data_IF_221153816673
#
_entry.id   IF_221153816673
#
_cell.length_a   1.000
_cell.length_b   1.000
_cell.length_c   1.000
_cell.angle_alpha   90.00
_cell.angle_beta   90.00
_cell.angle_gamma   90.00
#
_symmetry.space_group_name_H-M   'P 1'
#
loop_
_entity.id
_entity.type
_entity.pdbx_description
1 polymer ?
#
# COMPACT_ATOMS: atom_id res chain seq x y z
N UNK A 1 -6.93 -14.44 7.43
CA UNK A 1 -7.77 -15.96 8.02
C UNK A 1 -7.49 -15.80 9.22
N UNK A 2 -6.56 -15.64 10.06
CA UNK A 2 -5.95 -15.61 11.33
C UNK A 2 -6.56 -14.46 12.24
N UNK A 3 -6.01 -13.40 11.52
CA UNK A 3 -6.17 -11.84 11.96
C UNK A 3 -7.84 -11.90 12.95
N UNK A 4 -8.92 -12.37 11.55
CA UNK A 4 -10.39 -12.43 11.69
C UNK A 4 -10.46 -13.30 12.58
N UNK A 5 -9.59 -14.37 12.65
CA UNK A 5 -10.15 -15.94 13.81
C UNK A 5 -9.87 -15.40 15.15
N UNK A 6 -8.50 -14.56 15.38
CA UNK A 6 -8.15 -13.93 16.94
C UNK A 6 -8.95 -12.55 17.08
N UNK A 7 -9.69 -11.89 16.66
CA UNK A 7 -10.43 -10.78 16.81
C UNK A 7 -12.15 -11.85 17.19
N UNK A 8 -12.62 -12.58 16.37
CA UNK A 8 -13.72 -13.22 16.66
C UNK A 8 -13.98 -13.88 17.98
N UNK A 9 -12.57 -14.88 18.25
CA UNK A 9 -12.38 -15.38 19.20
C UNK A 9 -12.28 -14.27 20.52
N UNK A 10 -11.39 -13.21 20.49
CA UNK A 10 -11.97 -12.41 21.45
C UNK A 10 -13.24 -11.80 21.44
N UNK A 11 -14.02 -11.34 20.86
CA UNK A 11 -15.56 -10.84 20.66
C UNK A 11 -16.37 -11.86 21.49
N UNK A 12 -15.93 -13.24 20.86
CA UNK A 12 -16.92 -14.67 21.30
C UNK A 12 -16.69 -14.51 23.01
N UNK A 13 -15.79 -14.40 23.39
CA UNK A 13 -15.47 -14.95 24.72
C UNK A 13 -15.26 -13.64 25.90
N UNK A 14 -14.80 -12.89 25.37
CA UNK A 14 -15.16 -11.22 26.47
C UNK A 14 -17.09 -10.85 26.33
N UNK A 15 -17.08 -10.76 25.20
CA UNK A 15 -19.05 -10.79 25.32
C UNK A 15 -19.02 -8.90 24.31
N UNK A 16 -17.88 -9.33 23.36
CA UNK A 16 -18.03 -7.91 22.83
C UNK A 16 -19.32 -8.24 21.57
N UNK A 17 -20.03 -6.97 21.18
CA UNK A 17 -20.90 -7.02 19.85
C UNK A 17 -20.02 -6.68 18.56
N UNK A 18 -19.09 -5.98 18.57
CA UNK A 18 -18.28 -5.64 17.64
C UNK A 18 -16.50 -5.43 18.18
N UNK A 19 -16.05 -5.86 17.10
CA UNK A 19 -14.87 -5.53 17.12
C UNK A 19 -13.83 -5.06 15.67
N UNK A 20 -12.70 -4.41 15.43
CA UNK A 20 -12.16 -3.90 14.57
C UNK A 20 -10.66 -3.68 15.23
N UNK A 21 -9.44 -4.40 13.69
CA UNK A 21 -8.21 -4.08 14.21
C UNK A 21 -8.15 -2.98 12.87
N UNK A 22 -7.17 -2.81 13.64
CA UNK A 22 -6.91 -1.14 12.89
C UNK A 22 -5.17 -1.03 12.84
N UNK A 23 -4.92 -0.97 11.67
CA UNK A 23 -3.42 -0.80 11.46
C UNK A 23 -3.03 0.65 11.08
N UNK A 24 -1.66 0.87 11.85
CA UNK A 24 -1.41 2.39 10.91
C UNK A 24 -0.18 1.81 10.09
N UNK A 25 -0.66 2.81 8.54
CA UNK A 25 0.08 3.18 7.81
C UNK A 25 1.18 3.65 8.09
N UNK A 26 2.25 2.61 7.50
CA UNK A 26 4.08 3.02 7.54
C UNK A 26 4.36 3.87 6.77
N UNK A 27 4.11 4.42 5.98
CA UNK A 27 4.54 5.32 5.39
C UNK A 27 4.43 7.16 6.01
N UNK A 28 3.45 7.23 6.62
CA UNK A 28 3.39 8.40 7.34
C UNK A 28 2.60 8.19 8.45
N UNK A 29 2.34 7.40 9.21
CA UNK A 29 1.41 7.15 10.21
C UNK A 29 -0.07 7.58 10.57
N UNK A 30 -0.54 8.58 9.24
CA UNK A 30 -1.36 9.74 9.51
C UNK A 30 -2.85 8.96 9.49
N UNK A 31 -3.15 7.89 9.29
CA UNK A 31 -4.54 6.98 9.00
C UNK A 31 -4.51 5.62 9.63
N UNK A 32 -4.95 5.10 9.87
CA UNK A 32 -5.33 3.79 10.49
C UNK A 32 -6.21 3.28 9.12
N UNK A 33 -5.88 1.94 8.73
CA UNK A 33 -6.56 1.10 7.63
C UNK A 33 -7.21 0.22 8.84
N UNK A 34 -8.80 -0.03 8.42
CA UNK A 34 -9.28 -1.26 9.22
C UNK A 34 -8.74 -2.60 8.05
N UNK A 35 -8.43 -3.68 8.69
CA UNK A 35 -7.83 -4.76 8.30
C UNK A 35 -8.44 -5.95 8.95
N UNK A 36 -9.46 -5.71 9.82
CA UNK A 36 -10.51 -6.58 10.06
C UNK A 36 -11.47 -6.06 11.05
N UNK A 37 -12.71 -6.37 10.77
CA UNK A 37 -14.26 -6.49 11.35
C UNK A 37 -14.74 -7.24 11.94
N UNK A 38 -15.25 -7.41 13.01
CA UNK A 38 -16.63 -8.55 13.61
C UNK A 38 -17.50 -7.36 13.96
N UNK A 39 -18.78 -8.10 13.73
CA UNK A 39 -20.15 -7.99 14.25
C UNK A 39 -20.81 -8.87 14.43
N UNK A 40 -20.86 -9.31 15.67
CA UNK A 40 -21.94 -10.30 15.97
C UNK A 40 -23.69 -10.06 15.47
N UNK A 41 -24.10 -9.11 14.82
CA UNK A 41 -25.13 -8.67 14.16
C UNK A 41 -25.72 -9.04 13.09
N UNK A 42 -24.36 -9.67 12.16
CA UNK A 42 -24.00 -10.15 10.63
C UNK A 42 -24.14 -8.69 10.31
N UNK A 43 -24.51 -7.70 11.08
CA UNK A 43 -24.57 -6.11 10.02
C UNK A 43 -23.21 -5.21 9.69
N UNK A 44 -22.35 -6.57 8.97
CA UNK A 44 -21.18 -5.87 9.00
C UNK A 44 -21.02 -4.75 7.54
N UNK A 45 -20.91 -3.59 8.14
CA UNK A 45 -20.55 -2.75 6.97
C UNK A 45 -19.56 -3.00 6.12
N UNK A 46 -18.72 -4.03 5.77
CA UNK A 46 -17.78 -4.15 4.90
C UNK A 46 -16.62 -2.87 4.79
N UNK A 47 -16.10 -2.84 6.29
CA UNK A 47 -14.79 -1.38 6.50
C UNK A 47 -13.89 -1.82 5.86
N UNK A 48 -13.71 -3.10 5.25
CA UNK A 48 -12.51 -3.31 5.22
C UNK A 48 -11.69 -2.48 4.13
N UNK A 49 -10.51 -2.16 4.69
CA UNK A 49 -9.78 -1.18 3.95
C UNK A 49 -10.02 0.38 3.85
N UNK A 50 -10.72 0.26 4.62
CA UNK A 50 -11.02 1.81 5.25
C UNK A 50 -10.02 2.61 5.84
N UNK A 51 -9.75 3.99 5.44
CA UNK A 51 -8.89 4.95 5.76
C UNK A 51 -9.34 5.93 6.58
N UNK A 52 -9.46 6.11 8.01
CA UNK A 52 -9.55 6.32 9.10
C UNK A 52 -8.65 7.40 9.12
N UNK A 53 -8.88 8.90 9.49
CA UNK A 53 -7.74 9.55 9.90
C UNK A 53 -6.84 9.44 11.39
N UNK A 54 -5.94 9.60 11.52
CA UNK A 54 -5.34 9.46 13.10
C UNK A 54 -5.49 9.92 14.27
N UNK A 55 -6.10 11.46 13.44
CA UNK A 55 -6.59 12.13 14.85
C UNK A 55 -8.27 12.27 14.95
N UNK A 56 -8.86 11.48 13.94
CA UNK A 56 -10.69 11.20 14.68
C UNK A 56 -10.83 10.07 15.16
N UNK A 57 -10.30 9.12 15.80
CA UNK A 57 -10.25 8.28 15.83
C UNK A 57 -9.95 8.28 18.02
N UNK A 58 -10.34 7.44 18.54
CA UNK A 58 -10.44 7.10 19.74
C UNK A 58 -9.29 6.42 20.50
N UNK A 59 -8.92 5.28 19.28
CA UNK A 59 -8.09 4.27 18.76
C UNK A 59 -6.58 5.35 19.54
N UNK A 60 -6.65 6.46 18.58
CA UNK A 60 -5.15 7.10 18.81
C UNK A 60 -4.47 7.33 20.17
N UNK A 61 -5.33 7.02 21.23
CA UNK A 61 -5.10 6.93 22.81
C UNK A 61 -3.75 5.65 22.93
N UNK A 62 -4.70 5.07 22.49
CA UNK A 62 -3.80 3.54 22.54
C UNK A 62 -2.62 4.02 22.60
N UNK A 63 -2.15 3.97 21.16
CA UNK A 63 -1.19 3.91 20.53
C UNK A 63 -0.33 5.07 20.73
N UNK A 64 -0.70 6.29 21.34
CA UNK A 64 0.37 7.38 21.85
C UNK A 64 0.63 7.10 22.98
N UNK A 65 -0.13 6.00 24.04
CA UNK A 65 0.15 5.93 25.48
C UNK A 65 0.52 4.48 25.49
N UNK A 66 1.13 3.62 24.13
CA UNK A 66 1.25 2.41 24.24
C UNK A 66 0.79 1.42 25.65
N UNK A 67 -0.20 1.83 25.72
CA UNK A 67 -0.83 0.89 26.75
C UNK A 67 -2.63 0.64 26.38
N UNK A 68 -2.88 -0.58 26.90
CA UNK A 68 -4.80 -0.65 27.12
C UNK A 68 -4.74 0.47 27.53
N UNK A 69 -6.59 0.63 27.04
CA UNK A 69 -7.58 1.47 27.47
C UNK A 69 -8.88 1.38 27.09
N UNK A 70 -9.67 2.05 28.45
CA UNK A 70 -10.89 1.51 28.33
C UNK A 70 -11.78 2.96 28.05
N UNK A 71 -12.35 2.66 27.22
CA UNK A 71 -13.25 4.02 27.19
C UNK A 71 -14.24 4.07 26.86
N UNK A 72 -14.75 5.33 27.30
CA UNK A 72 -16.20 6.28 28.01
C UNK A 72 -17.14 5.59 26.44
N UNK A 73 -16.61 5.53 25.11
CA UNK A 73 -17.34 6.19 23.64
C UNK A 73 -17.31 4.86 22.63
N UNK A 74 -17.84 4.42 21.77
CA UNK A 74 -17.92 4.12 20.55
C UNK A 74 -16.72 4.37 20.02
N UNK A 75 -16.41 3.72 18.87
CA UNK A 75 -15.06 4.46 17.92
C UNK A 75 -15.86 5.51 17.17
N UNK A 76 -17.12 5.23 16.49
CA UNK A 76 -17.47 6.10 15.52
C UNK A 76 -18.53 7.35 16.13
N UNK A 77 -18.74 7.43 17.32
CA UNK A 77 -19.10 8.44 17.68
C UNK A 77 -18.78 9.48 17.77
N UNK A 78 -19.35 10.55 17.22
CA UNK A 78 -18.99 12.51 17.43
C UNK A 78 -18.32 12.87 18.63
N UNK A 79 -17.58 12.72 18.11
CA UNK A 79 -16.06 13.59 19.46
C UNK A 79 -17.05 14.50 20.38
N UNK A 80 -17.41 13.64 21.68
CA UNK A 80 -17.44 14.76 22.73
C UNK A 80 -16.01 15.37 23.34
N UNK A 81 -16.47 16.36 23.32
CA UNK A 81 -15.49 17.63 23.94
C UNK A 81 -13.96 16.66 24.78
N UNK A 82 -13.13 16.96 24.38
CA UNK A 82 -11.82 16.23 25.32
C UNK A 82 -12.34 16.49 26.68
N UNK A 83 -12.46 15.38 27.23
CA UNK A 83 -12.49 15.31 28.73
C UNK A 83 -11.48 14.30 29.24
N UNK A 84 -10.07 15.26 29.27
CA UNK A 84 -9.35 15.06 29.54
C UNK A 84 -9.82 14.21 31.43
N UNK A 85 -9.89 12.66 31.17
CA UNK A 85 -10.01 11.99 32.42
C UNK A 85 -8.82 11.05 32.21
N UNK A 86 -7.86 11.33 32.76
CA UNK A 86 -6.74 10.61 32.64
C UNK A 86 -6.40 9.29 33.64
N UNK A 87 -7.81 9.27 34.03
CA UNK A 87 -8.09 8.16 34.91
C UNK A 87 -8.12 6.66 33.96
N UNK A 88 -6.75 6.10 33.77
CA UNK A 88 -6.96 4.91 33.74
C UNK A 88 -8.22 4.07 34.79
N UNK A 89 -9.99 4.23 33.79
CA UNK A 89 -10.75 3.81 34.64
C UNK A 89 -10.44 1.71 34.49
N UNK A 90 -10.72 1.33 35.19
CA UNK A 90 -10.46 -0.02 35.18
C UNK A 90 -11.94 -0.76 34.38
N UNK A 91 -12.90 0.23 33.86
CA UNK A 91 -13.90 -0.11 33.52
C UNK A 91 -14.33 0.86 32.05
N UNK A 92 -14.95 0.26 30.86
CA UNK A 92 -15.57 0.93 29.91
C UNK A 92 -16.61 0.83 29.33
N UNK A 93 -16.65 1.36 28.06
CA UNK A 93 -17.78 0.95 27.28
C UNK A 93 -17.44 0.38 26.36
N UNK A 94 -15.94 0.38 25.36
CA UNK A 94 -14.91 0.12 25.00
C UNK A 94 -13.70 -0.16 25.42
N UNK A 95 -12.70 -1.52 24.82
CA UNK A 95 -11.62 -1.57 25.20
C UNK A 95 -10.68 -1.51 23.60
N UNK A 96 -9.66 -0.76 24.01
CA UNK A 96 -8.44 -0.75 22.74
C UNK A 96 -7.22 -0.89 23.54
N UNK A 97 -6.93 -2.36 22.91
CA UNK A 97 -5.50 -2.45 23.27
C UNK A 97 -4.69 -2.49 21.67
N UNK A 98 -3.32 -1.60 22.26
CA UNK A 98 -2.74 -1.87 21.51
C UNK A 98 -1.62 -2.61 21.18
N UNK A 99 -1.42 -3.06 19.93
CA UNK A 99 -0.65 -3.99 18.88
C UNK A 99 0.74 -3.62 19.16
N UNK A 100 1.67 -4.29 19.47
CA UNK A 100 2.69 -3.87 19.81
C UNK A 100 3.76 -4.83 20.02
N UNK A 101 5.02 -4.04 19.25
CA UNK A 101 6.21 -4.84 18.69
C UNK A 101 7.30 -4.25 20.25
N UNK A 102 8.29 -4.61 20.41
CA UNK A 102 9.61 -4.50 21.02
C UNK A 102 9.68 -2.60 20.49
N UNK A 103 9.60 -2.21 19.89
CA UNK A 103 10.03 -1.18 18.68
C UNK A 103 8.71 -0.30 18.53
N UNK A 104 7.91 -0.84 18.66
CA UNK A 104 6.80 0.07 17.65
C UNK A 104 5.44 -0.53 18.21
N UNK A 105 4.33 0.32 17.91
CA UNK A 105 3.13 0.37 17.96
C UNK A 105 2.24 0.10 16.59
N UNK A 106 2.14 -1.54 16.01
CA UNK A 106 1.54 -1.44 14.85
C UNK A 106 0.12 -1.12 14.26
N UNK A 107 -0.52 -1.04 15.39
CA UNK A 107 -1.95 -0.75 15.19
C UNK A 107 -2.62 -0.61 16.51
N UNK A 108 -4.17 -1.12 16.68
CA UNK A 108 -5.38 -1.55 17.53
C UNK A 108 -6.09 -1.74 17.51
N UNK A 109 -6.00 -3.03 18.39
CA UNK A 109 -7.30 -3.86 18.66
C UNK A 109 -8.70 -3.35 19.30
N UNK A 110 -9.92 -2.96 18.81
CA UNK A 110 -11.06 -2.45 19.65
C UNK A 110 -11.96 -2.76 19.56
N UNK A 111 -12.45 -3.12 20.76
CA UNK A 111 -13.74 -3.54 21.14
C UNK A 111 -15.23 -3.09 21.37
N UNK A 112 -16.08 -3.28 21.09
CA UNK A 112 -17.12 -2.30 21.40
C UNK A 112 -18.37 -3.23 21.81
N UNK A 113 -19.49 -2.70 22.81
CA UNK A 113 -20.70 -3.13 22.60
C UNK A 113 -20.63 -4.42 23.65
N UNK A 114 -20.28 -4.91 24.93
CA UNK A 114 -20.52 -5.80 25.66
C UNK A 114 -21.82 -6.07 25.90
N UNK A 115 -22.10 -7.27 25.86
CA UNK A 115 -23.29 -7.77 26.31
C UNK A 115 -24.07 -7.14 27.49
N UNK A 116 -25.05 -6.65 27.58
CA UNK A 116 -26.05 -6.23 28.87
C UNK A 116 -25.43 -4.86 29.30
N UNK A 117 -25.20 -4.20 28.25
CA UNK A 117 -24.24 -2.86 28.31
C UNK A 117 -23.44 -3.23 29.26
N UNK A 118 -22.86 -3.89 29.85
CA UNK A 118 -21.62 -3.77 30.86
C UNK A 118 -20.14 -3.41 30.56
N UNK A 119 -19.95 -2.29 31.31
CA UNK A 119 -18.70 -2.41 31.50
C UNK A 119 -17.60 -3.44 30.67
N UNK A 120 -16.67 -3.12 29.91
CA UNK A 120 -15.56 -4.13 30.32
C UNK A 120 -14.46 -3.94 31.63
N UNK A 121 -14.16 -4.78 31.92
CA UNK A 121 -13.05 -5.18 32.70
C UNK A 121 -11.79 -5.81 32.87
N UNK A 122 -11.09 -5.73 33.87
CA UNK A 122 -9.36 -6.03 34.13
C UNK A 122 -9.66 -7.73 33.25
N UNK A 123 -10.37 -8.77 33.80
CA UNK A 123 -10.56 -9.89 33.50
C UNK A 123 -10.95 -9.97 31.84
N UNK A 124 -11.60 -8.99 31.27
CA UNK A 124 -11.48 -9.24 29.80
C UNK A 124 -10.01 -8.65 29.24
N UNK A 125 -9.69 -7.31 29.70
CA UNK A 125 -8.37 -7.18 29.57
C UNK A 125 -7.01 -8.46 29.26
N UNK A 126 -6.95 -9.44 30.32
CA UNK A 126 -6.03 -10.48 30.60
C UNK A 126 -6.74 -11.26 29.74
N UNK A 127 -7.34 -11.45 29.29
CA UNK A 127 -8.04 -12.34 28.16
C UNK A 127 -7.49 -12.02 26.52
N UNK A 128 -7.70 -10.75 26.18
CA UNK A 128 -7.98 -9.90 24.85
C UNK A 128 -6.09 -9.82 24.80
N UNK A 129 -5.41 -9.58 25.94
CA UNK A 129 -3.80 -9.44 26.02
C UNK A 129 -2.92 -9.91 25.64
N UNK A 130 -3.27 -11.89 25.79
CA UNK A 130 -2.64 -12.39 24.79
C UNK A 130 -2.71 -13.08 23.20
N UNK A 131 -4.11 -13.03 22.83
CA UNK A 131 -4.51 -12.77 21.82
C UNK A 131 -3.62 -10.99 20.88
N UNK A 132 -4.00 -10.31 21.34
CA UNK A 132 -3.07 -8.85 20.54
C UNK A 132 -1.50 -9.11 20.74
N UNK A 133 -0.90 -9.69 21.49
CA UNK A 133 0.71 -10.22 21.54
C UNK A 133 0.47 -11.31 20.28
N UNK A 134 -0.21 -11.81 20.41
CA UNK A 134 0.16 -13.10 19.23
C UNK A 134 -0.48 -12.17 17.13
N UNK A 135 -1.11 -11.59 17.31
CA UNK A 135 -1.28 -11.26 16.01
C UNK A 135 -0.34 -9.97 16.14
N UNK A 136 0.11 -8.91 16.89
CA UNK A 136 1.50 -8.50 16.69
C UNK A 136 2.36 -8.78 15.97
N UNK A 137 2.77 -10.14 17.02
CA UNK A 137 4.02 -11.28 16.64
C UNK A 137 3.79 -11.31 15.16
N UNK A 138 2.76 -12.47 14.72
CA UNK A 138 2.22 -12.51 13.61
C UNK A 138 2.49 -11.16 12.16
N UNK A 139 1.77 -10.29 12.37
CA UNK A 139 1.92 -9.26 11.65
C UNK A 139 3.67 -8.51 11.06
N UNK A 140 4.07 -8.34 12.38
CA UNK A 140 5.70 -8.15 11.96
C UNK A 140 6.47 -8.94 11.07
N UNK A 141 5.82 -10.75 11.63
CA UNK A 141 6.63 -11.73 10.84
C UNK A 141 5.73 -11.64 9.43
N UNK A 142 4.88 -10.87 8.86
CA UNK A 142 4.58 -11.32 7.51
C UNK A 142 4.63 -9.88 6.87
N UNK A 143 5.12 -9.09 7.58
CA UNK A 143 5.30 -7.89 7.11
C UNK A 143 7.15 -8.40 6.57
N UNK A 144 8.38 -8.46 7.44
CA UNK A 144 8.95 -9.33 7.01
C UNK A 144 9.55 -9.83 6.20
N UNK A 145 8.34 -10.85 5.90
CA UNK A 145 8.17 -12.29 4.98
C UNK A 145 8.13 -11.35 3.75
N UNK A 146 7.00 -10.86 3.71
CA UNK A 146 7.03 -9.45 2.16
C UNK A 146 7.96 -8.96 2.06
N UNK A 147 8.90 -8.37 2.72
CA UNK A 147 9.71 -7.24 2.74
C UNK A 147 11.21 -8.00 1.53
N UNK A 148 11.69 -9.52 2.72
CA UNK A 148 12.47 -10.67 1.86
C UNK A 148 11.91 -10.67 0.73
N UNK A 149 10.50 -11.89 0.33
CA UNK A 149 10.35 -11.87 -0.71
C UNK A 149 10.29 -10.02 -1.54
N UNK A 150 9.92 -8.97 -1.72
CA UNK A 150 10.53 -7.83 -2.30
C UNK A 150 11.84 -7.93 -2.98
N UNK A 151 12.53 -8.11 -1.50
CA UNK A 151 14.17 -7.91 -1.98
C UNK A 151 14.43 -8.74 -2.82
N UNK A 152 14.11 -10.35 -2.85
CA UNK A 152 14.29 -11.15 -3.27
C UNK A 152 14.18 -11.19 -4.62
N UNK A 153 12.75 -10.73 -5.13
CA UNK A 153 12.18 -10.93 -6.88
C UNK A 153 13.29 -9.77 -7.36
N UNK A 154 13.63 -8.11 -6.22
CA UNK A 154 14.53 -7.36 -6.41
C UNK A 154 16.26 -7.77 -7.44
N UNK A 155 16.44 -8.62 -6.41
CA UNK A 155 17.90 -9.20 -6.77
C UNK A 155 17.75 -10.44 -7.94
N UNK A 156 16.68 -11.21 -8.15
CA UNK A 156 16.96 -11.84 -9.11
C UNK A 156 16.54 -11.16 -10.73
N UNK A 157 15.54 -10.29 -10.19
CA UNK A 157 15.50 -9.52 -11.31
C UNK A 157 16.70 -8.68 -12.36
N UNK A 158 17.58 -8.25 -10.73
CA UNK A 158 19.12 -7.28 -11.41
C UNK A 158 19.38 -8.81 -12.02
N UNK A 159 19.93 -9.90 -11.41
CA UNK A 159 20.74 -11.17 -11.80
C UNK A 159 20.62 -11.73 -13.27
N UNK A 160 19.09 -11.96 -13.47
CA UNK A 160 18.28 -11.84 -15.07
C UNK A 160 19.03 -10.81 -16.07
N UNK A 161 18.68 -9.41 -15.67
CA UNK A 161 19.10 -8.25 -16.25
C UNK A 161 20.27 -8.19 -16.52
N UNK A 162 21.49 -8.63 -15.66
CA UNK A 162 22.88 -8.91 -15.99
C UNK A 162 23.40 -10.06 -16.90
N UNK A 163 22.53 -10.90 -16.50
CA UNK A 163 23.09 -12.33 -17.66
C UNK A 163 22.37 -12.02 -19.50
N UNK A 164 21.19 -11.27 -19.07
CA UNK A 164 20.49 -10.56 -20.66
C UNK A 164 21.10 -9.56 -21.55
N UNK A 165 22.19 -8.57 -20.61
CA UNK A 165 23.47 -7.74 -20.97
C UNK A 165 24.23 -8.72 -21.15
N UNK A 166 24.68 -9.48 -20.76
CA UNK A 166 25.88 -10.15 -21.20
C UNK A 166 25.89 -11.12 -22.14
N UNK A 167 24.38 -11.53 -22.67
CA UNK A 167 24.77 -12.91 -23.24
C UNK A 167 23.42 -12.28 -24.76
N UNK A 168 23.29 -11.25 -24.54
CA UNK A 168 22.05 -10.56 -25.71
C UNK A 168 23.01 -9.57 -26.18
N UNK A 169 24.07 -8.87 -26.14
CA UNK A 169 25.12 -8.43 -26.59
C UNK A 169 26.11 -8.86 -27.87
N UNK A 170 25.88 -10.15 -27.56
CA UNK A 170 25.74 -11.27 -29.07
C UNK A 170 24.87 -11.56 -29.94
N UNK A 171 23.43 -10.99 -29.57
CA UNK A 171 22.45 -11.41 -30.52
C UNK A 171 21.54 -9.98 -31.10
N UNK A 172 21.93 -9.42 -30.18
CA UNK A 172 21.04 -7.35 -30.56
C UNK A 172 19.87 -7.27 -30.31
N UNK A 173 19.55 -8.38 -29.58
CA UNK A 173 18.00 -8.24 -29.09
C UNK A 173 17.91 -8.12 -27.64
N UNK A 174 18.46 -7.45 -26.40
CA UNK A 174 18.92 -7.37 -25.59
C UNK A 174 17.42 -6.58 -24.84
N UNK A 175 16.83 -5.94 -25.58
CA UNK A 175 15.75 -4.86 -24.96
C UNK A 175 14.78 -5.59 -24.92
N UNK A 176 14.36 -6.79 -25.77
CA UNK A 176 13.15 -7.27 -25.96
C UNK A 176 13.27 -8.28 -24.76
N UNK A 177 14.66 -9.46 -24.68
CA UNK A 177 14.26 -10.12 -23.59
C UNK A 177 14.12 -9.21 -22.21
N UNK A 178 14.95 -8.01 -21.75
CA UNK A 178 14.94 -7.41 -20.83
C UNK A 178 13.67 -6.82 -20.33
N UNK A 179 12.48 -6.68 -21.36
CA UNK A 179 11.54 -6.37 -21.58
C UNK A 179 10.53 -7.81 -21.00
N UNK A 180 10.64 -8.38 -21.46
CA UNK A 180 10.03 -9.82 -21.19
C UNK A 180 10.15 -10.33 -20.25
N UNK A 181 11.81 -10.76 -19.17
CA UNK A 181 11.82 -10.46 -18.00
C UNK A 181 11.28 -9.54 -16.99
N UNK A 182 10.93 -8.44 -17.44
CA UNK A 182 10.53 -7.24 -16.45
C UNK A 182 9.47 -7.50 -16.20
N UNK A 183 8.50 -7.80 -17.32
CA UNK A 183 7.27 -8.42 -17.73
C UNK A 183 6.54 -9.32 -16.40
N UNK A 184 7.91 -10.24 -16.42
CA UNK A 184 7.71 -11.01 -14.84
C UNK A 184 7.15 -11.06 -13.63
N UNK A 185 8.37 -9.67 -13.16
CA UNK A 185 7.85 -8.65 -11.77
C UNK A 185 7.17 -7.75 -11.70
N UNK A 186 6.80 -7.05 -12.75
CA UNK A 186 5.89 -5.70 -13.04
C UNK A 186 5.07 -6.25 -14.18
N UNK A 187 3.88 -6.01 -14.13
CA UNK A 187 2.71 -6.54 -15.03
C UNK A 187 2.88 -5.07 -16.44
N UNK A 188 3.36 -5.09 -17.24
CA UNK A 188 3.16 -4.15 -18.14
C UNK A 188 3.13 -4.24 -19.44
N UNK A 189 1.88 -3.69 -20.04
CA UNK A 189 1.08 -3.24 -21.20
C UNK A 189 1.99 -3.38 -22.38
N UNK A 190 3.13 -2.61 -22.19
CA UNK A 190 4.03 -1.67 -23.04
C UNK A 190 5.23 -1.57 -22.21
N UNK A 191 6.22 -1.45 -22.83
CA UNK A 191 7.97 -1.11 -22.65
C UNK A 191 8.46 -0.84 -23.87
N UNK A 192 9.34 0.70 -23.98
CA UNK A 192 9.76 0.71 -25.43
C UNK A 192 11.23 1.28 -25.21
N UNK A 193 12.38 1.68 -25.97
CA UNK A 193 13.41 2.40 -25.59
C UNK A 193 13.28 3.49 -27.23
N UNK A 194 13.68 4.87 -26.90
CA UNK A 194 13.71 5.68 -27.72
C UNK A 194 14.89 6.55 -27.36
N UNK A 195 15.27 7.29 -28.64
CA UNK A 195 16.29 8.44 -28.63
C UNK A 195 15.98 9.83 -29.06
N UNK A 196 16.31 10.50 -28.46
CA UNK A 196 15.53 11.88 -28.13
C UNK A 196 16.31 12.68 -29.14
N UNK A 197 16.54 13.16 -30.49
CA UNK A 197 17.21 14.16 -31.43
C UNK A 197 16.65 15.61 -30.96
N UNK A 198 17.26 16.62 -29.96
CA UNK A 198 17.62 17.48 -29.36
C UNK A 198 17.35 18.67 -30.28
N UNK A 199 18.12 18.94 -31.38
CA UNK A 199 18.48 19.66 -32.20
C UNK A 199 17.33 19.63 -33.21
N UNK A 200 16.20 18.45 -33.51
CA UNK A 200 14.97 18.52 -34.04
C UNK A 200 13.78 18.40 -33.31
N UNK A 201 13.83 18.27 -31.83
CA UNK A 201 12.45 18.21 -30.87
C UNK A 201 11.44 16.83 -31.05
N UNK A 202 12.58 15.77 -31.26
CA UNK A 202 11.75 14.84 -31.62
C UNK A 202 12.23 13.43 -30.45
N UNK A 203 11.53 12.17 -30.57
CA UNK A 203 11.72 10.98 -29.96
C UNK A 203 11.82 10.31 -31.12
N UNK A 204 13.11 9.35 -31.60
CA UNK A 204 13.12 8.42 -32.15
C UNK A 204 12.40 6.94 -31.48
N UNK A 205 11.60 6.13 -31.86
CA UNK A 205 11.28 5.24 -31.34
C UNK A 205 12.60 3.72 -31.57
N UNK A 206 13.24 3.05 -30.87
CA UNK A 206 14.20 2.25 -31.46
C UNK A 206 13.72 0.59 -31.80
N UNK A 207 13.09 0.61 -29.90
CA UNK A 207 12.60 -0.79 -29.64
C UNK A 207 11.14 -0.39 -29.18
N UNK A 208 10.28 -1.43 -29.25
CA UNK A 208 8.94 -1.94 -28.96
C UNK A 208 8.30 -2.82 -28.32
N UNK A 209 8.12 -3.29 -27.48
CA UNK A 209 7.85 -4.40 -26.98
C UNK A 209 6.28 -4.56 -25.66
N UNK A 210 5.30 -5.11 -26.40
CA UNK A 210 4.13 -5.56 -26.18
C UNK A 210 3.00 -6.59 -26.86
N UNK A 211 2.55 -7.21 -25.39
CA UNK A 211 1.64 -8.45 -25.50
C UNK A 211 0.66 -8.22 -26.52
N UNK A 212 -0.15 -6.75 -26.57
CA UNK A 212 -1.23 -6.70 -27.56
C UNK A 212 -1.12 -6.35 -28.72
N UNK A 213 -1.30 -6.23 -30.02
CA UNK A 213 -1.18 -5.26 -31.25
C UNK A 213 -1.77 -4.38 -30.78
N UNK A 214 -0.76 -3.19 -30.60
CA UNK A 214 -0.66 -1.81 -30.46
C UNK A 214 -0.05 -0.92 -31.76
N UNK A 215 -0.52 0.46 -31.72
CA UNK A 215 -0.19 1.04 -32.97
C UNK A 215 1.41 1.26 -32.91
N UNK A 216 1.77 1.68 -31.71
CA UNK A 216 3.49 1.74 -31.71
C UNK A 216 4.37 0.91 -32.36
N UNK A 217 5.73 1.87 -32.99
CA UNK A 217 6.03 1.01 -34.04
C UNK A 217 7.52 1.08 -33.63
N UNK A 218 8.31 0.04 -33.90
CA UNK A 218 10.14 1.04 -33.81
C UNK A 218 10.37 1.33 -35.03
N UNK A 219 10.91 2.95 -34.96
CA UNK A 219 11.34 3.73 -36.44
C UNK A 219 10.63 4.79 -36.41
N UNK A 220 9.18 4.95 -35.53
CA UNK A 220 8.43 6.08 -35.27
C UNK A 220 8.72 7.11 -34.55
N UNK A 221 8.81 8.56 -35.40
CA UNK A 221 9.54 9.74 -34.47
C UNK A 221 8.52 10.67 -33.89
N UNK A 222 7.80 11.09 -32.77
CA UNK A 222 7.20 11.44 -31.79
C UNK A 222 7.67 13.11 -31.32
N UNK A 223 6.65 13.80 -31.75
CA UNK A 223 6.92 15.67 -31.40
C UNK A 223 7.24 15.45 -29.74
N UNK A 224 8.36 15.91 -29.39
CA UNK A 224 8.41 16.32 -27.74
C UNK A 224 7.65 17.47 -27.59
N UNK A 225 7.24 18.58 -28.13
CA UNK A 225 6.25 19.77 -27.53
C UNK A 225 5.46 19.09 -26.81
N UNK A 226 5.44 19.77 -26.03
CA UNK A 226 4.27 19.75 -24.56
C UNK A 226 3.89 18.12 -24.25
N UNK A 227 5.43 17.12 -24.61
CA UNK A 227 5.32 16.12 -24.28
C UNK A 227 5.72 15.70 -22.71
N UNK A 228 4.95 14.52 -21.74
CA UNK A 228 5.57 13.91 -20.75
C UNK A 228 6.94 13.21 -21.41
N UNK A 229 7.42 12.82 -22.42
CA UNK A 229 8.74 12.31 -22.62
C UNK A 229 10.24 13.63 -21.98
N UNK A 230 9.62 15.10 -22.34
CA UNK A 230 10.51 15.94 -22.34
C UNK A 230 10.50 16.34 -21.30
N UNK A 231 9.56 16.18 -20.56
CA UNK A 231 9.47 16.14 -19.13
C UNK A 231 10.74 15.25 -17.93
N UNK A 232 10.89 14.06 -18.77
CA UNK A 232 11.51 13.56 -18.17
C UNK A 232 13.24 12.94 -18.46
N UNK A 233 13.27 13.71 -19.83
CA UNK A 233 14.75 14.68 -20.80
C UNK A 233 15.24 15.71 -19.82
N UNK A 234 14.45 16.69 -19.98
CA UNK A 234 14.84 18.03 -18.80
C UNK A 234 15.04 17.97 -17.71
N UNK A 235 14.14 17.23 -16.44
CA UNK A 235 15.01 16.94 -15.25
C UNK A 235 15.61 15.90 -15.19
N UNK A 236 15.84 14.97 -16.03
CA UNK A 236 17.27 14.05 -16.44
C UNK A 236 16.69 13.01 -14.65
N UNK A 237 15.65 12.72 -14.56
CA UNK A 237 15.25 11.79 -13.20
C UNK A 237 14.15 10.94 -14.12
N UNK A 238 13.69 10.09 -13.72
CA UNK A 238 12.66 8.93 -13.38
C UNK A 238 12.11 9.91 -12.74
N UNK A 239 10.63 9.76 -13.62
CA UNK A 239 9.07 9.78 -13.58
C UNK A 239 8.16 8.69 -13.33
N UNK A 240 7.51 8.51 -12.59
CA UNK A 240 6.28 8.13 -12.29
C UNK A 240 4.97 8.88 -12.26
N UNK A 241 4.05 8.88 -13.74
CA UNK A 241 3.15 9.16 -13.62
C UNK A 241 1.47 8.31 -13.25
N UNK A 242 1.11 8.72 -12.40
CA UNK A 242 -0.05 7.45 -11.75
C UNK A 242 -1.16 8.25 -12.64
N UNK A 243 -1.31 9.48 -13.56
CA UNK A 243 -2.23 9.41 -14.04
C UNK A 243 -2.16 10.42 -14.91
N UNK A 244 -1.69 9.07 -16.64
CA UNK A 244 -1.25 9.84 -17.86
C UNK A 244 -2.77 10.52 -18.34
N UNK A 245 -4.15 10.35 -18.19
CA UNK A 245 -4.85 11.21 -18.68
C UNK A 245 -5.33 12.47 -19.13
N UNK A 246 -4.46 12.96 -17.62
CA UNK A 246 -4.70 14.75 -17.27
C UNK A 246 -3.33 15.05 -18.45
N UNK A 247 -2.68 13.87 -19.30
CA UNK A 247 -1.46 14.91 -20.16
C UNK A 247 -1.88 15.91 -21.39
N UNK A 248 -1.10 16.54 -21.12
CA UNK A 248 -1.04 17.77 -21.91
C UNK A 248 -0.96 17.50 -23.77
N UNK A 249 -0.42 16.76 -24.41
CA UNK A 249 -0.60 16.22 -25.48
C UNK A 249 -1.54 15.14 -26.13
N UNK A 250 -2.21 15.71 -26.80
CA UNK A 250 -3.38 14.89 -27.69
C UNK A 250 -2.88 13.41 -28.48
N UNK A 251 -1.75 13.09 -28.68
CA UNK A 251 -1.24 11.96 -29.47
C UNK A 251 -0.91 11.34 -28.23
N UNK A 252 -0.33 11.22 -26.98
CA UNK A 252 0.30 10.85 -26.39
C UNK A 252 -1.20 10.08 -25.71
N UNK A 253 -2.54 11.13 -25.08
CA UNK A 253 -3.44 10.85 -24.85
C UNK A 253 -4.47 9.66 -25.54
N UNK A 254 -4.17 9.58 -26.91
CA UNK A 254 -4.35 8.86 -27.52
C UNK A 254 -4.07 7.90 -27.68
N UNK A 255 -2.78 7.46 -27.20
CA UNK A 255 -2.29 6.03 -27.22
C UNK A 255 -2.18 5.88 -25.62
N UNK A 256 -2.39 6.46 -24.75
CA UNK A 256 -2.35 6.22 -23.50
C UNK A 256 -3.91 5.65 -23.65
N UNK A 257 -5.28 6.22 -23.66
CA UNK A 257 -6.13 5.21 -24.25
C UNK A 257 -6.50 4.42 -25.10
N UNK A 258 -5.62 4.06 -26.29
CA UNK A 258 -5.61 2.77 -26.80
C UNK A 258 -5.11 1.81 -26.56
N UNK A 259 -3.79 2.17 -25.75
CA UNK A 259 -3.58 0.46 -24.80
C UNK A 259 -4.13 0.58 -23.33
N UNK A 260 -5.26 1.28 -23.31
CA UNK A 260 -5.31 1.45 -21.43
C UNK A 260 -4.79 1.48 -20.57
N UNK A 261 -3.69 2.11 -20.40
CA UNK A 261 -2.68 2.56 -19.60
C UNK A 261 -3.29 3.88 -19.21
N UNK A 262 -3.04 3.24 -17.60
CA UNK A 262 -3.31 4.95 -16.99
C UNK A 262 -2.38 5.31 -15.77
N UNK A 263 -1.59 5.00 -15.84
CA UNK A 263 0.29 5.33 -15.24
C UNK A 263 1.42 4.74 -16.18
N UNK A 264 2.05 5.56 -16.14
CA UNK A 264 3.69 5.38 -16.68
C UNK A 264 4.77 5.46 -16.06
N UNK A 265 5.49 4.41 -16.00
CA UNK A 265 6.91 5.07 -15.87
C UNK A 265 8.30 5.28 -16.55
N UNK A 266 8.53 6.26 -16.64
CA UNK A 266 9.53 6.69 -17.44
C UNK A 266 11.39 7.83 -17.00
N UNK A 267 12.33 6.47 -17.59
CA UNK A 267 13.68 6.85 -17.46
C UNK A 267 14.55 7.06 -18.39
N UNK A 268 15.19 8.29 -17.75
CA UNK A 268 16.48 8.72 -19.13
C UNK A 268 17.18 7.77 -18.82
N UNK A 269 17.98 7.61 -19.83
CA UNK A 269 19.56 7.03 -19.92
C UNK A 269 20.13 8.11 -20.58
N UNK A 270 21.37 7.78 -20.23
CA UNK A 270 22.60 8.96 -21.10
C UNK A 270 23.69 7.63 -21.51
N UNK A 271 23.86 7.73 -22.87
CA UNK A 271 25.22 6.70 -23.23
C UNK A 271 26.23 7.33 -22.78
N UNK A 272 26.60 7.00 -21.94
CA UNK A 272 28.08 7.36 -21.85
C UNK A 272 29.01 7.17 -22.77
N UNK A 273 29.67 7.97 -23.68
CA UNK A 273 30.60 8.22 -24.68
C UNK A 273 31.42 7.85 -24.33
#
# INVERSE_FOLDING_TARGET
LVVKLGLEKACEVIGASRGWILMLDESRRHHFTVVCEFDSNGSSQDRMGFRIPFGETKAKQAVIKRKPLFLADPIWREQSKEVEEDTVRDRGAALAVPLTTGSDVLGVMYLEGKRENSPFSPADLDFVLPLAACLSYRYENLQLRNQIASQTDQFHCLSAFNEICNKGLVQGKVFQLLARELQTYMPMKVSFLALSDTSQEYLQLLEVASEEPISLRSGMTLPLRQSLFRLVLEENRAIHQKDVTAVLNPLEARWFQELGVNSCYLAPFRLQG
#
